data_IF_910837771140
#
_entry.id   IF_910837771140
#
_cell.length_a   1.000
_cell.length_b   1.000
_cell.length_c   1.000
_cell.angle_alpha   90.00
_cell.angle_beta   90.00
_cell.angle_gamma   90.00
#
_symmetry.space_group_name_H-M   'P 1'
#
loop_
_entity.id
_entity.type
_entity.pdbx_description
1 polymer ?
#
# COMPACT_ATOMS: atom_id res chain seq x y z
N UNK A 1 -13.14 -2.51 -9.23
CA UNK A 1 -11.76 -1.94 -8.63
C UNK A 1 -11.09 -1.87 -9.05
N UNK A 2 -9.64 -0.50 -9.41
CA UNK A 2 -8.95 -0.18 -10.14
C UNK A 2 -7.43 -0.30 -9.20
N UNK A 3 -6.46 -0.58 -9.53
CA UNK A 3 -4.77 -0.55 -8.77
C UNK A 3 -4.01 -0.18 -9.79
N UNK A 4 -3.10 0.22 -8.98
CA UNK A 4 -1.71 0.95 -9.34
C UNK A 4 -0.46 -0.33 -8.58
N UNK A 5 0.37 -0.32 -9.49
CA UNK A 5 1.93 -1.07 -8.90
C UNK A 5 2.68 0.04 -8.30
N UNK A 6 2.73 -0.12 -6.82
CA UNK A 6 3.43 1.04 -5.97
C UNK A 6 5.40 0.95 -6.61
N UNK A 7 5.99 -0.63 -7.18
CA UNK A 7 7.06 0.10 -7.23
C UNK A 7 7.29 0.05 -8.84
N UNK A 8 8.12 0.39 -9.56
CA UNK A 8 8.74 0.22 -10.68
C UNK A 8 8.99 -1.02 -11.55
N UNK A 9 8.18 -1.57 -12.93
CA UNK A 9 8.49 -2.52 -13.43
C UNK A 9 9.96 -2.17 -14.26
N UNK A 10 10.77 -3.19 -14.14
CA UNK A 10 12.31 -3.14 -15.33
C UNK A 10 11.58 -3.43 -16.15
N UNK A 11 12.30 -2.18 -17.07
CA UNK A 11 11.86 -2.13 -18.71
C UNK A 11 12.10 -3.16 -19.91
N UNK A 12 12.99 -4.14 -19.09
CA UNK A 12 13.00 -5.29 -19.77
C UNK A 12 12.76 -6.43 -19.42
N UNK A 13 11.61 -6.56 -18.44
CA UNK A 13 11.41 -7.76 -17.99
C UNK A 13 10.12 -7.99 -18.79
N UNK A 14 10.10 -9.03 -19.21
CA UNK A 14 9.21 -9.65 -20.08
C UNK A 14 8.03 -10.15 -19.55
N UNK A 15 6.49 -9.58 -19.44
CA UNK A 15 5.32 -9.94 -18.77
C UNK A 15 4.30 -10.24 -19.98
N UNK A 16 4.25 -11.77 -19.57
CA UNK A 16 3.10 -12.59 -20.22
C UNK A 16 1.54 -12.12 -20.81
N UNK A 17 1.56 -12.40 -21.67
CA UNK A 17 -0.17 -11.46 -22.07
C UNK A 17 -0.88 -12.03 -20.96
N UNK A 18 -1.84 -11.54 -20.40
CA UNK A 18 -2.60 -11.99 -19.46
C UNK A 18 -2.46 -12.03 -17.35
N UNK A 19 -0.86 -11.79 -17.33
CA UNK A 19 -0.65 -12.22 -16.38
C UNK A 19 0.44 -10.60 -15.82
N UNK A 20 0.02 -10.42 -14.50
CA UNK A 20 0.72 -9.59 -13.50
C UNK A 20 1.83 -9.66 -13.76
N UNK A 21 2.66 -8.86 -13.41
CA UNK A 21 4.16 -8.32 -12.75
C UNK A 21 4.63 -9.17 -11.63
N UNK A 22 5.48 -10.04 -11.63
CA UNK A 22 5.97 -10.60 -10.40
C UNK A 22 7.06 -10.09 -9.77
N UNK A 23 7.55 -10.45 -8.29
CA UNK A 23 8.53 -9.76 -7.85
C UNK A 23 9.86 -9.72 -8.41
N UNK A 24 9.90 -10.84 -9.30
CA UNK A 24 11.59 -10.25 -10.21
C UNK A 24 11.50 -9.71 -11.52
N UNK A 25 10.51 -9.09 -11.24
CA UNK A 25 10.24 -8.33 -12.63
C UNK A 25 10.38 -6.57 -12.02
N UNK A 26 10.69 -6.35 -10.55
CA UNK A 26 10.43 -4.86 -10.08
C UNK A 26 11.92 -4.85 -10.11
N UNK A 27 12.04 -3.13 -10.72
CA UNK A 27 13.66 -3.08 -10.94
C UNK A 27 13.85 -2.08 -9.65
N UNK A 28 13.42 -1.49 -8.99
CA UNK A 28 13.45 -1.27 -7.19
C UNK A 28 12.48 -0.28 -6.54
N UNK A 29 12.50 -0.22 -5.01
CA UNK A 29 11.42 0.47 -4.77
C UNK A 29 11.84 1.74 -4.09
N UNK A 30 10.66 3.30 -4.27
CA UNK A 30 11.34 4.16 -4.15
C UNK A 30 10.20 4.36 -2.46
N UNK A 31 9.52 3.64 -2.47
CA UNK A 31 8.26 3.67 -1.25
C UNK A 31 8.23 2.58 -0.28
N UNK A 32 8.30 2.84 0.87
CA UNK A 32 7.56 1.28 1.96
C UNK A 32 6.05 2.07 1.94
N UNK A 33 5.30 1.44 2.26
CA UNK A 33 4.05 0.96 2.72
C UNK A 33 3.93 0.25 3.95
N UNK A 34 2.61 0.61 4.15
CA UNK A 34 1.37 -0.15 5.32
C UNK A 34 0.27 -0.36 4.56
N UNK A 35 -0.46 -1.14 4.89
CA UNK A 35 -2.19 -1.18 4.71
C UNK A 35 -2.78 -2.38 5.64
N UNK A 36 -3.55 -0.91 6.46
CA UNK A 36 -4.51 -0.85 7.22
C UNK A 36 -5.63 -1.57 7.10
N UNK A 37 -6.16 -2.52 6.39
CA UNK A 37 -7.85 -3.49 6.30
C UNK A 37 -8.17 -3.51 7.59
N UNK A 38 -7.81 -3.57 8.94
CA UNK A 38 -8.91 -3.63 9.77
C UNK A 38 -8.65 -2.61 10.98
N UNK A 39 -9.35 -2.83 11.97
CA UNK A 39 -9.57 -1.53 13.42
C UNK A 39 -7.65 -1.93 14.20
N UNK A 40 -7.05 -2.84 13.90
CA UNK A 40 -5.66 -2.97 14.42
C UNK A 40 -4.97 -2.22 13.72
N UNK A 41 -4.90 -3.06 12.47
CA UNK A 41 -3.98 -2.16 11.68
C UNK A 41 -3.62 -0.87 11.68
N UNK A 42 -5.20 -0.37 11.57
CA UNK A 42 -5.32 1.23 11.92
C UNK A 42 -4.80 1.66 12.96
N UNK A 43 -4.82 1.18 14.14
CA UNK A 43 -4.19 1.52 15.35
C UNK A 43 -2.81 1.99 14.86
N UNK A 44 -2.47 1.11 14.88
CA UNK A 44 -0.81 0.73 14.60
C UNK A 44 -0.42 1.68 13.38
N UNK A 45 -0.98 1.46 12.38
CA UNK A 45 -0.61 2.52 11.75
C UNK A 45 -0.76 4.22 11.88
N UNK A 46 -1.52 4.65 13.20
CA UNK A 46 -1.85 5.88 13.60
C UNK A 46 -0.81 6.07 14.59
N UNK A 47 -0.10 4.87 15.48
CA UNK A 47 0.37 4.86 16.26
C UNK A 47 2.16 4.82 15.21
N UNK A 48 2.61 4.41 14.65
CA UNK A 48 3.50 4.92 13.75
C UNK A 48 3.76 5.86 13.57
N UNK A 49 2.44 6.97 12.53
CA UNK A 49 2.45 7.83 11.87
C UNK A 49 2.72 8.98 12.83
N UNK A 50 2.42 8.59 14.34
CA UNK A 50 2.69 9.90 15.29
C UNK A 50 4.16 9.94 15.37
N UNK A 51 4.81 8.91 14.96
CA UNK A 51 6.65 9.42 15.18
C UNK A 51 7.24 9.42 13.58
N UNK A 52 6.97 8.63 12.69
CA UNK A 52 6.89 8.37 11.74
C UNK A 52 6.09 8.94 10.09
N UNK A 53 5.40 10.18 10.57
CA UNK A 53 4.48 10.97 9.44
C UNK A 53 4.77 10.31 7.60
N UNK A 54 3.52 9.81 7.33
CA UNK A 54 3.69 9.16 6.01
C UNK A 54 3.64 10.36 5.33
N UNK A 55 4.49 10.34 3.87
CA UNK A 55 4.72 11.28 2.92
C UNK A 55 3.22 11.13 2.12
N UNK A 56 2.36 9.98 1.84
CA UNK A 56 1.11 9.71 1.14
C UNK A 56 0.70 8.76 2.48
N UNK A 57 -0.89 9.54 2.58
CA UNK A 57 -1.91 8.78 3.00
C UNK A 57 -2.86 8.31 2.04
N UNK A 58 -3.41 7.37 1.83
CA UNK A 58 -4.78 7.15 1.04
C UNK A 58 -5.99 6.38 2.00
N UNK A 59 -7.04 6.54 1.54
CA UNK A 59 -8.31 6.36 2.53
C UNK A 59 -9.02 5.44 1.27
N UNK A 60 -8.98 3.93 1.90
CA UNK A 60 -9.81 3.23 1.05
C UNK A 60 -11.23 2.87 1.33
N UNK A 61 -12.05 3.26 2.12
CA UNK A 61 -13.01 3.49 2.73
C UNK A 61 -13.24 3.96 4.53
N UNK A 62 -14.41 4.26 4.69
CA UNK A 62 -14.44 4.53 6.15
C UNK A 62 -15.69 3.67 6.83
N UNK A 63 -16.76 3.01 5.96
CA UNK A 63 -17.14 1.85 6.09
C UNK A 63 -17.14 0.75 6.47
N UNK A 64 -17.31 -0.37 6.83
CA UNK A 64 -18.31 0.12 8.34
C UNK A 64 -16.83 0.83 9.57
N UNK A 65 -15.62 1.02 8.88
CA UNK A 65 -14.88 1.31 9.54
C UNK A 65 -13.52 1.79 8.92
N UNK A 66 -12.68 2.89 9.51
CA UNK A 66 -11.40 3.28 8.01
C UNK A 66 -11.06 2.46 7.87
N UNK A 67 -10.07 2.42 6.86
CA UNK A 67 -9.30 1.70 6.11
C UNK A 67 -8.59 2.50 5.28
N UNK A 68 -6.90 2.19 5.20
CA UNK A 68 -5.96 3.02 4.69
C UNK A 68 -4.91 2.49 4.78
N UNK A 69 -4.15 2.61 3.91
CA UNK A 69 -2.42 3.09 3.05
C UNK A 69 -1.77 3.76 3.98
N UNK A 70 -0.54 3.26 4.25
CA UNK A 70 0.03 4.92 4.34
C UNK A 70 1.86 4.69 3.21
N UNK A 71 2.34 5.81 2.89
CA UNK A 71 3.64 5.45 2.49
C UNK A 71 4.43 6.39 3.06
N UNK A 72 5.65 5.48 2.66
CA UNK A 72 6.62 6.77 2.80
C UNK A 72 8.01 6.36 2.16
N UNK A 73 8.25 7.85 1.50
CA UNK A 73 9.21 7.78 0.17
C UNK A 73 10.66 8.07 0.67
N UNK A 74 11.40 6.60 0.03
CA UNK A 74 12.81 6.39 0.34
C UNK A 74 13.43 7.27 -0.01
N UNK A 75 14.99 7.91 1.04
CA UNK A 75 15.49 8.78 0.77
C UNK A 75 16.57 8.55 -0.41
N UNK A 76 16.51 6.88 -0.80
CA UNK A 76 17.67 7.03 -1.66
C UNK A 76 16.26 5.29 -2.50
N UNK A 77 16.26 5.00 -4.02
CA UNK A 77 15.68 3.90 -4.66
C UNK A 77 16.45 2.56 -3.60
N UNK A 78 15.58 1.96 -3.29
CA UNK A 78 16.51 0.40 -2.66
C UNK A 78 15.81 -0.46 -4.31
N UNK A 79 17.79 -0.60 -5.14
CA UNK A 79 17.86 -1.91 -5.61
C UNK A 79 17.38 -3.63 -4.94
N UNK A 80 18.09 -3.80 -3.41
CA UNK A 80 18.34 -5.01 -2.77
C UNK A 80 16.74 -4.83 -2.38
N UNK A 81 15.52 -6.00 -3.10
CA UNK A 81 14.69 -6.58 -2.97
C UNK A 81 14.27 -6.84 -1.97
N UNK A 82 15.33 -8.05 -1.84
CA UNK A 82 15.45 -8.81 -0.55
C UNK A 82 15.25 -7.95 0.77
N UNK A 83 16.51 -7.42 0.82
CA UNK A 83 16.55 -6.13 1.62
C UNK A 83 15.31 -5.98 1.92
N UNK A 84 14.53 -4.60 1.09
CA UNK A 84 13.43 -4.04 1.00
C UNK A 84 12.43 -5.00 1.61
N UNK A 85 12.12 -6.31 1.08
CA UNK A 85 10.74 -7.09 1.75
C UNK A 85 11.25 -7.53 3.08
N UNK A 86 12.74 -7.87 3.67
CA UNK A 86 12.94 -7.84 4.72
C UNK A 86 12.26 -6.42 6.17
N UNK A 87 12.91 -5.37 5.14
CA UNK A 87 11.68 -3.89 5.97
C UNK A 87 10.01 -3.98 5.63
N UNK A 88 10.00 -4.06 4.73
CA UNK A 88 8.55 -3.79 4.63
C UNK A 88 8.02 -5.20 5.40
N UNK A 89 7.92 -5.93 5.64
CA UNK A 89 7.73 -6.89 6.80
C UNK A 89 7.94 -6.72 8.39
N UNK A 90 9.15 -5.80 8.82
CA UNK A 90 8.93 -5.24 9.78
C UNK A 90 8.06 -3.63 9.85
N UNK A 91 8.32 -3.28 9.28
CA UNK A 91 6.87 -2.42 8.85
C UNK A 91 5.39 -3.05 8.93
N UNK A 92 5.28 -4.03 8.90
CA UNK A 92 3.93 -4.30 8.98
C UNK A 92 3.74 -5.48 10.46
N UNK A 93 4.98 -5.40 10.72
CA UNK A 93 4.87 -6.45 12.19
C UNK A 93 4.76 -4.87 13.22
N UNK A 94 5.70 -3.76 12.97
CA UNK A 94 5.07 -2.94 14.03
C UNK A 94 3.77 -2.10 13.71
N UNK A 95 3.06 -2.35 12.34
CA UNK A 95 2.08 -1.25 12.39
C UNK A 95 1.23 -2.12 12.98
N UNK A 96 1.10 -4.01 13.35
CA UNK A 96 0.29 -4.93 13.33
C UNK A 96 -0.86 -4.99 12.24
N UNK A 97 -0.29 -4.52 10.93
CA UNK A 97 -0.80 -4.73 9.40
C UNK A 97 -0.61 -5.85 8.62
N UNK A 98 -1.23 -6.37 7.36
CA UNK A 98 -1.58 -7.35 6.59
C UNK A 98 -0.10 -7.82 6.28
N UNK A 99 0.42 -8.54 7.06
CA UNK A 99 2.01 -9.41 6.97
C UNK A 99 1.99 -10.23 5.48
N UNK A 100 1.06 -10.01 4.52
CA UNK A 100 1.61 -10.57 3.46
C UNK A 100 1.68 -9.62 2.16
N UNK A 101 1.28 -8.15 2.83
CA UNK A 101 1.96 -6.86 2.21
C UNK A 101 3.03 -6.50 2.03
N UNK A 102 3.81 -7.37 1.70
CA UNK A 102 5.27 -7.05 1.32
C UNK A 102 6.12 -7.70 0.55
N UNK A 103 5.58 -7.79 -1.00
CA UNK A 103 6.16 -7.99 -1.62
C UNK A 103 6.51 -6.90 -3.02
N UNK A 104 7.41 -6.97 -3.24
CA UNK A 104 7.66 -5.92 -4.15
C UNK A 104 6.86 -5.45 -5.51
N UNK A 105 6.35 -6.81 -6.12
CA UNK A 105 4.86 -6.34 -7.17
C UNK A 105 3.70 -6.16 -6.47
N UNK A 106 3.74 -5.57 -5.05
CA UNK A 106 2.21 -5.14 -4.61
C UNK A 106 1.79 -4.31 -5.46
N UNK A 107 0.64 -4.60 -5.96
CA UNK A 107 -0.57 -3.39 -6.13
C UNK A 107 -1.46 -2.86 -5.02
N UNK A 108 -1.47 -1.82 -5.49
CA UNK A 108 -2.77 -0.71 -4.56
C UNK A 108 -3.62 -0.25 -5.14
N UNK A 109 -4.46 0.11 -4.06
CA UNK A 109 -5.92 0.57 -4.69
C UNK A 109 -4.90 2.30 -5.38
N UNK A 110 -5.79 2.45 -6.54
CA UNK A 110 -5.48 3.66 -6.87
C UNK A 110 -6.50 4.84 -6.80
N UNK A 111 -5.99 5.95 -5.85
CA UNK A 111 -6.57 7.35 -5.26
C UNK A 111 -7.54 8.12 -6.43
N UNK A 112 -8.55 8.35 -6.19
CA UNK A 112 -9.79 8.99 -7.01
C UNK A 112 -10.38 8.15 -7.72
N UNK A 113 -10.23 6.53 -7.52
CA UNK A 113 -10.98 5.79 -7.94
C UNK A 113 -12.15 5.20 -7.06
N UNK A 114 -13.09 4.38 -7.50
CA UNK A 114 -14.04 3.70 -6.54
C UNK A 114 -13.78 2.48 -6.11
N UNK A 115 -13.64 2.19 -4.78
CA UNK A 115 -13.31 0.87 -4.06
C UNK A 115 -14.69 0.26 -4.12
N UNK A 116 -14.87 -0.86 -5.12
CA UNK A 116 -16.54 -1.59 -4.59
C UNK A 116 -15.85 -2.91 -4.19
N UNK A 117 -16.35 -3.31 -2.85
CA UNK A 117 -16.87 -4.46 -1.91
C UNK A 117 -17.20 -5.51 -2.41
N UNK A 118 -16.47 -6.85 -1.82
CA UNK A 118 -17.10 -8.16 -2.53
C UNK A 118 -18.40 -8.14 -1.96
N UNK A 119 -18.60 -9.71 -2.52
CA UNK A 119 -19.99 -9.42 -1.82
C UNK A 119 -20.35 -10.36 -0.42
N UNK A 120 -19.02 -11.09 -0.39
CA UNK A 120 -19.01 -11.25 1.42
C UNK A 120 -18.50 -9.86 2.32
N UNK A 121 -18.19 -9.19 1.61
CA UNK A 121 -17.63 -7.83 2.48
C UNK A 121 -18.78 -6.54 2.30
N UNK A 122 -19.74 -6.97 1.32
CA UNK A 122 -21.20 -6.00 1.46
C UNK A 122 -21.67 -6.94 2.74
N UNK A 123 -22.28 -7.92 3.09
CA UNK A 123 -22.94 -8.73 4.09
C UNK A 123 -21.88 -8.30 5.47
N UNK A 124 -21.14 -8.19 5.10
CA UNK A 124 -20.35 -7.24 6.39
C UNK A 124 -20.47 -5.23 6.79
N UNK A 125 -21.37 -5.41 5.99
CA UNK A 125 -21.82 -3.96 5.88
C UNK A 125 -20.76 -2.46 4.85
N UNK A 126 -19.97 -3.34 4.37
CA UNK A 126 -18.76 -2.54 3.41
C UNK A 126 -19.75 -2.02 2.30
N UNK A 127 -19.76 -0.92 2.17
CA UNK A 127 -19.97 -0.12 0.59
C UNK A 127 -18.89 0.44 -0.39
N UNK A 128 -19.35 0.69 -1.49
CA UNK A 128 -18.72 1.08 -2.21
C UNK A 128 -18.43 2.75 -2.31
N UNK A 129 -17.32 3.01 -1.80
CA UNK A 129 -16.49 4.30 -1.49
C UNK A 129 -15.48 5.28 -2.55
N UNK A 130 -15.17 6.33 -2.81
CA UNK A 130 -14.18 6.85 -3.19
C UNK A 130 -12.97 6.62 -2.53
N UNK A 131 -12.05 6.44 -3.01
CA UNK A 131 -10.70 6.17 -2.81
C UNK A 131 -9.95 7.64 -3.01
N UNK A 132 -9.64 8.10 -1.78
CA UNK A 132 -9.07 9.29 -1.32
C UNK A 132 -7.68 9.68 -0.49
N UNK A 133 -6.87 10.69 -1.04
CA UNK A 133 -4.94 10.75 -0.71
C UNK A 133 -5.07 12.00 -0.11
N UNK A 134 -4.23 12.19 0.79
CA UNK A 134 -3.76 13.21 1.46
C UNK A 134 -2.15 12.84 1.13
N UNK A 135 -1.27 14.13 1.02
CA UNK A 135 -0.16 14.37 0.92
C UNK A 135 0.17 14.96 2.39
N UNK A 136 1.22 13.98 3.01
CA UNK A 136 1.64 14.69 4.34
C UNK A 136 2.66 16.19 4.34
N UNK A 137 2.98 16.95 4.95
CA UNK A 137 3.53 18.27 5.42
C UNK A 137 5.38 18.38 4.68
N UNK A 138 5.71 16.47 4.47
CA UNK A 138 7.00 16.73 3.54
C UNK A 138 6.83 16.80 2.44
N UNK A 139 5.68 16.67 2.02
CA UNK A 139 5.31 16.08 0.45
C UNK A 139 5.61 17.81 -0.25
N UNK A 140 6.57 18.56 -0.46
CA UNK A 140 6.69 19.57 -0.94
C UNK A 140 7.98 18.72 -2.49
N UNK A 141 7.13 19.02 -3.58
CA UNK A 141 7.98 18.63 -4.78
C UNK A 141 8.27 19.91 -4.62
#
# INVERSE_FOLDING_TARGET
NVYMMINPINPEAVIKAGKGATDDDILCAHYSFADADDRQGLQGLTSLADNLPPDIHVTTGTVPYERSHAYWKLAEPCYDMNFWTSKQAHIADQCDTDRSVKNPSRIMRLPGTVSYPSAAKQTKGYMPELVTMKLGASGCL
#
